data_IF_107324402692
#
_entry.id   IF_107324402692
#
_cell.length_a   1.000
_cell.length_b   1.000
_cell.length_c   1.000
_cell.angle_alpha   90.00
_cell.angle_beta   90.00
_cell.angle_gamma   90.00
#
_symmetry.space_group_name_H-M   'P 1'
#
loop_
_entity.id
_entity.type
_entity.pdbx_description
1 polymer ?
#
# COMPACT_ATOMS: atom_id res chain seq x y z
N UNK A 1 -6.79 11.75 -5.16
CA UNK A 1 -5.95 11.30 -5.78
C UNK A 1 -4.84 10.49 -5.07
N UNK A 2 -5.02 9.60 -5.42
CA UNK A 2 -4.29 8.65 -4.82
C UNK A 2 -2.83 8.34 -5.84
N UNK A 3 -1.88 9.48 -5.13
CA UNK A 3 -0.24 9.08 -5.94
C UNK A 3 -0.05 9.69 -4.80
N UNK A 4 1.03 8.61 -4.35
CA UNK A 4 2.13 9.10 -3.17
C UNK A 4 3.25 10.40 -3.76
N UNK A 5 3.12 11.33 -2.92
CA UNK A 5 4.34 12.25 -3.88
C UNK A 5 5.23 12.67 -3.13
N UNK A 6 5.55 11.92 -1.90
CA UNK A 6 6.86 12.64 -1.73
C UNK A 6 7.06 11.50 -0.14
N UNK A 7 7.80 11.51 0.48
CA UNK A 7 8.29 10.14 1.54
C UNK A 7 6.92 10.67 2.54
N UNK A 8 6.57 11.58 2.92
CA UNK A 8 5.45 12.44 3.82
C UNK A 8 4.18 11.92 3.51
N UNK A 9 3.85 11.43 2.29
CA UNK A 9 2.96 10.78 2.16
C UNK A 9 3.08 9.38 1.99
N UNK A 10 3.78 8.99 1.77
CA UNK A 10 4.38 7.37 1.91
C UNK A 10 4.42 6.93 3.37
N UNK A 11 4.92 7.12 4.06
CA UNK A 11 4.93 7.28 5.88
C UNK A 11 2.90 7.43 5.64
N UNK A 12 1.84 8.24 5.80
CA UNK A 12 0.48 8.48 5.50
C UNK A 12 0.20 6.82 5.24
N UNK A 13 0.59 6.65 4.31
CA UNK A 13 0.08 5.41 3.50
C UNK A 13 0.50 4.52 4.06
N UNK A 14 1.42 4.44 4.46
CA UNK A 14 2.02 3.17 5.23
C UNK A 14 0.90 3.14 6.47
N UNK A 15 1.11 3.87 7.29
CA UNK A 15 0.17 3.78 8.33
C UNK A 15 -1.23 3.59 8.01
N UNK A 16 -2.15 3.52 7.46
CA UNK A 16 -2.99 3.70 6.80
C UNK A 16 -3.25 1.78 6.63
N UNK A 17 -2.39 0.89 6.12
CA UNK A 17 -2.15 0.20 5.23
C UNK A 17 -2.11 -0.66 6.99
N UNK A 18 -1.37 -0.11 7.75
CA UNK A 18 -0.98 -1.01 8.93
C UNK A 18 -2.55 -0.98 9.86
N UNK A 19 -3.01 0.03 9.49
CA UNK A 19 -4.46 0.43 10.69
C UNK A 19 -5.44 -0.66 9.90
N UNK A 20 -5.56 -1.06 8.68
CA UNK A 20 -6.22 -1.97 8.09
C UNK A 20 -5.74 -3.51 8.05
N UNK A 21 -4.44 -3.75 8.13
CA UNK A 21 -4.30 -4.52 7.74
C UNK A 21 -4.65 -5.42 10.20
N UNK A 22 -4.34 -4.31 10.70
CA UNK A 22 -4.54 -4.75 12.22
C UNK A 22 -6.21 -4.63 12.05
N UNK A 23 -7.31 -4.56 11.43
CA UNK A 23 -9.01 -4.64 12.03
C UNK A 23 -9.09 -5.15 10.83
N UNK A 24 -8.32 -6.17 9.84
CA UNK A 24 -8.98 -7.77 9.28
C UNK A 24 -7.97 -8.76 9.29
N UNK A 25 -9.08 -9.91 9.35
CA UNK A 25 -8.26 -11.19 9.50
C UNK A 25 -8.91 -12.10 8.58
N UNK A 26 -8.16 -13.36 8.61
CA UNK A 26 -8.61 -14.21 7.58
C UNK A 26 -9.67 -14.82 7.46
N UNK A 27 -10.37 -13.58 8.24
CA UNK A 27 -12.02 -14.31 9.06
C UNK A 27 -12.63 -12.80 8.14
N UNK A 28 -11.96 -12.17 7.58
CA UNK A 28 -12.68 -10.96 6.88
C UNK A 28 -13.39 -11.13 5.48
N UNK A 29 -14.17 -10.99 4.83
CA UNK A 29 -15.12 -11.34 3.80
C UNK A 29 -14.15 -11.13 2.91
N UNK A 30 -14.01 -11.09 1.45
CA UNK A 30 -12.98 -10.88 0.51
C UNK A 30 -13.58 -9.38 0.05
N UNK A 31 -15.11 -9.49 0.02
CA UNK A 31 -15.75 -7.57 -0.05
C UNK A 31 -16.00 -7.22 0.72
N UNK A 32 -15.18 -6.86 1.60
CA UNK A 32 -14.92 -6.38 2.53
C UNK A 32 -14.41 -4.70 1.77
N UNK A 33 -14.82 -3.54 2.36
CA UNK A 33 -14.65 -1.99 1.68
C UNK A 33 -12.87 -2.34 2.14
N UNK A 34 -12.66 -3.00 3.44
CA UNK A 34 -11.11 -2.95 3.98
C UNK A 34 -10.49 -3.41 3.36
N UNK A 35 -10.79 -4.73 2.47
CA UNK A 35 -9.45 -5.11 1.79
C UNK A 35 -9.33 -4.86 0.48
N UNK A 36 -10.63 -3.91 -0.14
CA UNK A 36 -10.47 -3.28 -1.69
C UNK A 36 -9.45 -2.11 -1.31
N UNK A 37 -9.48 -1.03 -0.28
CA UNK A 37 -8.68 -0.26 0.39
C UNK A 37 -7.64 -0.60 0.52
N UNK A 38 -6.98 -1.66 1.28
CA UNK A 38 -5.92 -2.04 1.52
C UNK A 38 -4.93 -2.49 0.36
N UNK A 39 -6.07 -3.29 -0.79
CA UNK A 39 -4.92 -3.30 -1.64
C UNK A 39 -4.42 -2.14 -2.55
N UNK A 40 -5.73 -1.25 -2.64
CA UNK A 40 -5.25 0.08 -3.14
C UNK A 40 -4.33 0.66 -3.30
N UNK A 41 -4.01 0.78 -2.06
CA UNK A 41 -3.26 1.49 -0.84
C UNK A 41 -1.88 0.69 -1.04
N UNK A 42 -1.85 -0.82 -0.83
CA UNK A 42 -0.81 -1.79 -1.38
C UNK A 42 0.44 -1.15 -2.98
N UNK A 43 -0.76 -0.94 -3.89
CA UNK A 43 -0.53 -0.80 -4.98
C UNK A 43 0.07 0.64 -5.20
N UNK A 44 -0.49 1.37 -4.14
CA UNK A 44 0.06 3.01 -4.72
C UNK A 44 1.96 2.93 -3.80
N UNK A 45 1.54 1.81 -2.86
CA UNK A 45 2.87 2.06 -2.17
C UNK A 45 4.48 1.03 -3.17
N UNK A 46 3.82 0.01 -3.27
CA UNK A 46 4.62 -0.19 -4.72
C UNK A 46 4.87 0.53 -5.89
N UNK A 47 4.11 1.22 -6.25
CA UNK A 47 4.14 2.49 -7.45
C UNK A 47 5.50 3.33 -6.95
N UNK A 48 5.40 3.70 -5.69
CA UNK A 48 6.21 4.80 -5.78
C UNK A 48 7.13 4.16 -5.18
N UNK A 49 7.71 3.00 -4.68
CA UNK A 49 8.59 2.55 -4.07
C UNK A 49 9.38 1.76 -5.33
N UNK A 50 9.06 2.00 -6.67
CA UNK A 50 9.53 1.72 -8.03
C UNK A 50 10.29 2.88 -8.05
N UNK A 51 9.18 3.88 -8.08
CA UNK A 51 9.78 5.04 -8.72
C UNK A 51 11.41 6.03 -7.89
N UNK A 52 11.13 5.38 -6.74
CA UNK A 52 11.77 5.90 -5.71
C UNK A 52 13.65 4.84 -6.15
N UNK A 53 13.53 3.68 -6.19
CA UNK A 53 14.46 2.63 -5.83
C UNK A 53 14.99 2.99 -7.11
N UNK A 54 14.10 2.51 -8.00
CA UNK A 54 14.26 2.13 -9.64
C UNK A 54 15.26 1.54 -9.95
N UNK A 55 16.11 0.59 -8.94
CA UNK A 55 16.88 -0.39 -9.35
C UNK A 55 15.80 -1.32 -9.99
N UNK A 56 15.81 -2.31 -10.86
CA UNK A 56 15.82 -3.24 -11.14
C UNK A 56 16.09 -4.38 -10.57
N UNK A 57 15.97 -4.59 -10.27
CA UNK A 57 16.22 -5.53 -9.87
C UNK A 57 15.73 -6.56 -10.53
N UNK A 58 15.92 -6.33 -10.74
CA UNK A 58 16.06 -7.42 -11.17
C UNK A 58 16.37 -8.32 -11.25
N UNK A 59 17.00 -7.91 -11.18
CA UNK A 59 17.74 -8.34 -11.42
C UNK A 59 17.95 -9.61 -11.13
N UNK A 60 17.82 -9.92 -10.85
CA UNK A 60 17.57 -11.05 -10.66
C UNK A 60 17.84 -11.28 -11.08
#
# INVERSE_FOLDING_TARGET
>A
MEVINNENDYHEVMKRINELIFETNEDTPIDDPRLHELDRLATLVESYEKQVYNFSCDSL
#
